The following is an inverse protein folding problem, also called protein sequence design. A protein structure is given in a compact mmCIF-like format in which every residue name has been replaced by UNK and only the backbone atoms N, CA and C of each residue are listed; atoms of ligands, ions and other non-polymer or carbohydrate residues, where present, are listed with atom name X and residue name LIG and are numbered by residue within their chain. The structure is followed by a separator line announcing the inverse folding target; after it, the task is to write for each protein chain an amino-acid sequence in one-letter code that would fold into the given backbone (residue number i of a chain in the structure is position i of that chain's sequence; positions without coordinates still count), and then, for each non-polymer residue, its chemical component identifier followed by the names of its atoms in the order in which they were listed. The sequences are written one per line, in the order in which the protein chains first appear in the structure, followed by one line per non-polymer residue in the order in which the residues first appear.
data_IF_035377964528
#
_entry.id   IF_035377964528
#
_cell.length_a   1.000
_cell.length_b   1.000
_cell.length_c   1.000
_cell.angle_alpha   90.00
_cell.angle_beta   90.00
_cell.angle_gamma   90.00
#
_symmetry.space_group_name_H-M   'P 1'
#
loop_
_entity.id
_entity.type
_entity.pdbx_description
1 polymer ?
#
# COMPACT_ATOMS: atom_id res chain seq x y z
N UNK A 1 -7.58 1.54 -17.35
CA UNK A 1 -7.38 0.85 -16.60
C UNK A 1 -8.34 -0.33 -16.02
N UNK A 2 -7.56 -1.18 -15.49
CA UNK A 2 -9.03 -2.42 -14.94
C UNK A 2 -9.18 -2.09 -13.72
N UNK A 3 -8.37 -1.49 -12.85
CA UNK A 3 -8.78 -1.01 -11.47
C UNK A 3 -9.74 0.50 -11.38
N UNK A 4 -9.85 0.78 -12.72
CA UNK A 4 -10.84 2.03 -13.30
C UNK A 4 -12.46 2.04 -12.65
N UNK A 5 -12.54 0.54 -13.14
CA UNK A 5 -14.01 0.25 -13.00
C UNK A 5 -14.52 -0.51 -11.52
N UNK A 6 -13.72 -0.30 -10.30
CA UNK A 6 -13.83 -0.64 -9.25
C UNK A 6 -14.38 0.55 -8.60
N UNK A 7 -15.14 0.48 -7.66
CA UNK A 7 -16.25 1.32 -6.83
C UNK A 7 -16.25 1.51 -5.55
N UNK A 8 -16.38 2.17 -4.15
CA UNK A 8 -15.96 2.42 -2.92
C UNK A 8 -17.28 1.52 -2.35
N UNK A 9 -18.45 0.99 -3.30
CA UNK A 9 -19.19 0.18 -2.43
C UNK A 9 -18.81 -1.36 -2.29
N UNK A 10 -17.70 -1.42 -3.20
CA UNK A 10 -16.45 -3.12 -3.55
C UNK A 10 -15.71 -3.42 -2.13
N UNK A 11 -15.88 -2.73 -1.28
CA UNK A 11 -15.20 -2.28 0.04
C UNK A 11 -15.93 -2.36 0.95
N UNK A 12 -16.31 -3.57 2.03
CA UNK A 12 -16.33 -3.70 3.01
C UNK A 12 -15.57 -2.97 4.09
N UNK A 13 -15.52 -1.78 4.84
CA UNK A 13 -14.64 -1.30 5.71
C UNK A 13 -14.77 -1.22 7.20
N UNK A 14 -14.33 -1.65 8.01
CA UNK A 14 -14.41 -1.65 9.49
C UNK A 14 -12.82 -0.37 10.21
N UNK A 15 -13.78 0.27 10.99
CA UNK A 15 -12.72 0.86 11.65
C UNK A 15 -13.09 1.30 13.07
N UNK A 16 -11.92 1.05 13.87
CA UNK A 16 -12.11 0.56 15.57
C UNK A 16 -13.59 0.37 15.58
N UNK A 17 -13.84 -0.85 15.23
CA UNK A 17 -14.61 -2.32 15.48
C UNK A 17 -16.33 -1.53 14.90
N UNK A 18 -16.38 -0.23 14.13
CA UNK A 18 -17.18 0.55 13.46
C UNK A 18 -17.26 0.18 11.79
N UNK A 19 -18.10 -0.60 11.50
CA UNK A 19 -18.85 -0.55 9.75
C UNK A 19 -18.70 1.03 9.46
N UNK A 20 -17.44 1.16 8.37
CA UNK A 20 -17.41 2.67 7.64
C UNK A 20 -17.46 2.49 6.08
N UNK A 21 -18.15 3.51 5.55
CA UNK A 21 -18.43 3.27 4.10
C UNK A 21 -17.01 3.73 4.08
N UNK A 22 -16.89 3.19 2.14
CA UNK A 22 -15.69 3.94 1.61
C UNK A 22 -15.76 5.29 1.67
N UNK A 23 -16.26 5.84 1.20
CA UNK A 23 -16.98 7.21 1.02
C UNK A 23 -16.59 8.66 2.24
N UNK A 24 -17.29 7.52 3.25
CA UNK A 24 -16.23 8.50 4.67
C UNK A 24 -15.26 7.81 5.14
N UNK A 25 -14.56 7.36 4.84
CA UNK A 25 -12.90 6.52 5.24
C UNK A 25 -12.39 7.58 4.64
N UNK A 26 -12.47 8.12 3.15
CA UNK A 26 -11.99 8.78 1.98
C UNK A 26 -12.31 10.38 2.48
N UNK A 27 -13.29 10.41 3.24
CA UNK A 27 -14.25 11.67 3.33
C UNK A 27 -12.46 12.74 3.51
N UNK A 28 -12.84 14.66 2.28
CA UNK A 28 -11.81 14.98 2.14
C UNK A 28 -10.51 14.55 1.20
N UNK A 29 -10.71 13.23 0.56
CA UNK A 29 -9.60 13.37 -0.13
C UNK A 29 -9.59 14.03 -1.14
N UNK A 30 -7.91 14.11 -1.57
CA UNK A 30 -7.61 15.24 -3.13
C UNK A 30 -6.91 14.43 -3.90
N UNK A 31 -7.06 13.85 -4.95
CA UNK A 31 -6.70 13.27 -6.05
C UNK A 31 -4.89 13.30 -6.24
N UNK A 32 -4.37 14.66 -5.65
CA UNK A 32 -2.87 15.20 -4.91
C UNK A 32 -1.87 14.03 -4.42
N UNK A 33 -3.08 13.55 -3.70
CA UNK A 33 -2.41 12.66 -2.28
C UNK A 33 -1.92 11.66 -2.87
N UNK A 34 -0.47 11.36 -2.40
CA UNK A 34 0.81 10.81 -2.72
C UNK A 34 0.60 9.29 -1.77
N UNK A 35 0.93 7.99 -2.20
CA UNK A 35 1.00 7.27 -1.07
C UNK A 35 2.43 6.34 -1.42
N UNK A 36 2.99 5.98 -0.33
CA UNK A 36 4.30 5.44 -0.48
C UNK A 36 4.22 4.00 0.63
N UNK A 37 4.31 2.83 -0.53
CA UNK A 37 4.42 1.65 0.19
C UNK A 37 6.32 1.06 -0.08
N UNK A 38 6.08 0.78 1.64
CA UNK A 38 7.49 0.16 2.01
C UNK A 38 7.56 -0.90 1.87
N UNK A 39 7.85 -1.71 0.76
CA UNK A 39 8.24 -3.01 0.71
C UNK A 39 9.79 -3.70 0.95
N UNK A 40 9.61 -4.28 2.11
CA UNK A 40 11.24 -4.97 2.70
C UNK A 40 11.55 -6.09 2.36
N UNK A 41 10.51 -6.72 1.70
CA UNK A 41 10.79 -8.32 1.21
C UNK A 41 10.49 -8.06 -0.40
N UNK A 42 10.21 -8.31 -1.51
CA UNK A 42 10.19 -8.46 -2.58
C UNK A 42 8.34 -8.38 -2.99
N UNK A 43 8.04 -9.16 -3.00
CA UNK A 43 6.45 -9.31 -2.64
C UNK A 43 5.49 -8.97 -1.25
N UNK A 44 6.15 -8.33 -0.32
CA UNK A 44 5.76 -8.33 0.52
C UNK A 44 4.34 -7.56 0.52
N UNK A 45 4.86 -6.34 -0.16
CA UNK A 45 3.16 -5.27 -0.45
C UNK A 45 2.19 -5.71 -0.81
N UNK A 46 2.21 -7.16 -1.32
CA UNK A 46 0.33 -7.77 -1.37
C UNK A 46 -0.10 -7.56 0.01
N UNK A 47 0.05 -7.75 0.90
CA UNK A 47 -0.60 -7.57 2.32
C UNK A 47 -0.95 -6.32 2.29
N UNK A 48 -1.36 -5.24 1.94
CA UNK A 48 -1.63 -4.14 1.65
C UNK A 48 -2.49 -3.86 0.27
N UNK A 49 -2.44 -4.75 -0.13
CA UNK A 49 -3.42 -5.04 -1.78
C UNK A 49 -4.62 -4.25 -1.35
N UNK A 50 -5.47 -4.69 -0.80
CA UNK A 50 -6.94 -3.87 -0.13
C UNK A 50 -6.66 -2.23 0.20
N UNK A 51 -6.05 -2.17 1.06
CA UNK A 51 -5.91 -0.25 1.47
C UNK A 51 -5.28 0.47 0.06
N UNK A 52 -4.72 -0.17 -0.56
CA UNK A 52 -3.89 0.16 -2.11
C UNK A 52 -4.95 0.39 -3.05
N UNK A 53 -5.94 -0.27 -3.03
CA UNK A 53 -7.07 -0.85 -4.24
C UNK A 53 -8.17 0.17 -3.45
N UNK A 54 -8.74 0.77 -1.90
CA UNK A 54 -9.16 1.27 -1.71
C UNK A 54 -8.96 2.60 -2.23
N UNK A 55 -7.28 2.90 -1.64
CA UNK A 55 -7.08 4.67 -2.14
C UNK A 55 -7.30 5.26 -3.35
N UNK A 56 -6.85 3.86 -4.81
CA UNK A 56 -6.88 3.62 -5.91
C UNK A 56 -8.21 4.01 -6.58
N UNK A 57 -9.52 3.33 -5.49
CA UNK A 57 -10.82 3.52 -5.65
C UNK A 57 -11.28 5.02 -5.73
N UNK A 58 -10.76 5.83 -4.43
CA UNK A 58 -11.32 6.89 -3.99
C UNK A 58 -10.31 8.04 -4.66
N UNK A 59 -8.81 7.47 -5.33
CA UNK A 59 -8.80 8.77 -6.34
C UNK A 59 -9.61 8.82 -7.56
N UNK A 60 -10.20 7.57 -8.31
CA UNK A 60 -10.79 7.30 -9.44
C UNK A 60 -12.68 7.90 -9.52
N UNK A 61 -13.08 7.49 -8.26
CA UNK A 61 -14.64 8.36 -7.74
C UNK A 61 -14.35 9.93 -7.79
N UNK A 62 -13.30 10.51 -7.53
CA UNK A 62 -13.11 11.85 -7.24
C UNK A 62 -12.91 12.46 -8.91
N UNK A 63 -12.35 11.63 -9.84
CA UNK A 63 -12.18 11.91 -11.10
C UNK A 63 -13.70 11.68 -12.31
N UNK A 64 -14.19 10.93 -11.26
CA UNK A 64 -15.90 10.59 -11.55
C UNK A 64 -16.72 11.38 -11.48
N UNK A 65 -16.46 11.76 -10.38
CA UNK A 65 -17.11 12.92 -9.66
C UNK A 65 -17.77 14.19 -10.91
N UNK A 66 -16.62 14.52 -11.96
CA UNK A 66 -15.90 15.81 -12.14
C UNK A 66 -16.12 15.34 -13.68
N UNK A 67 -17.23 14.42 -13.97
CA UNK A 67 -17.96 13.79 -14.70
C UNK A 67 -17.28 13.67 -16.24
N UNK A 68 -15.92 14.11 -16.40
CA UNK A 68 -15.23 13.69 -17.57
C UNK A 68 -14.34 12.24 -17.33
N UNK A 69 -13.90 12.22 -18.98
CA UNK A 69 -13.05 11.41 -19.18
C UNK A 69 -11.69 11.97 -19.03
N UNK A 70 -11.09 10.75 -18.36
CA UNK A 70 -9.87 10.49 -17.32
C UNK A 70 -8.93 9.83 -17.86
N UNK A 71 -7.74 10.29 -18.09
CA UNK A 71 -6.31 9.52 -18.63
C UNK A 71 -5.17 9.43 -17.49
N UNK A 72 -5.87 10.04 -16.08
CA UNK A 72 -4.60 9.73 -14.86
C UNK A 72 -4.36 8.43 -14.02
N UNK A 73 -3.30 8.57 -13.68
CA UNK A 73 -3.11 7.32 -12.46
C UNK A 73 -2.35 8.02 -11.32
N UNK A 74 -2.63 7.19 -10.46
CA UNK A 74 -2.63 7.98 -8.76
C UNK A 74 -0.96 8.40 -8.39
N UNK A 75 -0.26 9.30 -7.36
CA UNK A 75 1.07 9.22 -7.81
C UNK A 75 1.07 8.35 -6.29
N UNK A 76 1.56 7.09 -6.62
CA UNK A 76 1.39 5.88 -5.39
C UNK A 76 3.25 5.59 -5.43
N UNK A 77 3.64 4.88 -5.20
CA UNK A 77 5.36 4.39 -4.98
C UNK A 77 5.61 3.40 -3.88
N UNK A 78 6.57 2.48 -4.76
CA UNK A 78 6.66 1.20 -4.17
C UNK A 78 8.14 1.33 -3.84
N UNK A 79 8.58 1.22 -2.60
CA UNK A 79 10.06 1.61 -2.38
C UNK A 79 10.22 0.10 -1.77
N UNK A 80 11.38 -0.50 -2.51
CA UNK A 80 11.71 -1.62 -2.81
C UNK A 80 13.37 -1.91 -1.96
N UNK A 81 13.16 -2.25 -1.35
CA UNK A 81 14.63 -2.68 -0.95
C UNK A 81 15.72 -4.02 -1.35
N UNK A 82 15.33 -5.02 -2.09
CA UNK A 82 15.52 -6.20 -3.11
C UNK A 82 15.77 -6.27 -4.01
N UNK A 83 16.39 -7.21 -4.78
CA UNK A 83 16.44 -7.20 -6.40
C UNK A 83 16.23 -8.60 -7.02
N UNK A 84 15.36 -8.58 -7.98
CA UNK A 84 14.45 -7.68 -9.20
C UNK A 84 13.82 -7.46 -8.37
N UNK A 85 13.20 -5.97 -7.97
CA UNK A 85 12.04 -5.41 -7.39
C UNK A 85 10.93 -5.91 -8.76
N UNK A 86 10.02 -6.17 -7.47
CA UNK A 86 8.42 -6.69 -8.22
C UNK A 86 7.50 -5.43 -8.55
N UNK A 87 6.91 -5.91 -9.84
CA UNK A 87 6.26 -4.80 -10.48
C UNK A 87 4.71 -4.81 -9.52
N UNK A 88 4.31 -3.60 -9.15
CA UNK A 88 3.20 -3.58 -8.39
C UNK A 88 1.94 -3.07 -9.47
N UNK A 89 2.30 -2.85 -10.30
CA UNK A 89 1.51 -1.77 -11.51
C UNK A 89 0.13 -2.55 -11.72
N UNK A 90 -0.07 -3.42 -11.81
CA UNK A 90 -2.26 -4.16 -11.22
C UNK A 90 -2.15 -3.73 -10.00
N UNK A 91 -1.63 -3.53 -9.04
CA UNK A 91 -2.05 -2.16 -8.21
C UNK A 91 -2.11 -0.87 -8.15
N UNK A 92 -1.56 -0.69 -9.41
CA UNK A 92 -1.56 1.28 -9.85
C UNK A 92 -0.38 1.94 -9.36
N UNK A 93 0.52 1.20 -8.83
CA UNK A 93 1.98 1.78 -8.78
C UNK A 93 2.33 1.82 -10.26
N UNK A 94 2.50 2.72 -10.87
CA UNK A 94 2.33 3.41 -12.30
C UNK A 94 2.45 4.59 -12.85
N UNK A 95 3.51 4.45 -13.46
CA UNK A 95 4.58 3.67 -14.66
C UNK A 95 5.46 3.12 -13.51
N UNK A 96 6.89 2.46 -14.44
CA UNK A 96 8.15 1.79 -13.41
C UNK A 96 8.13 2.47 -13.10
N UNK A 97 9.18 3.95 -12.82
CA UNK A 97 9.80 5.10 -12.65
C UNK A 97 9.28 4.98 -10.90
N UNK A 98 7.69 4.85 -10.69
CA UNK A 98 7.30 4.81 -9.59
C UNK A 98 7.50 3.60 -8.80
N UNK A 99 8.48 2.67 -9.11
CA UNK A 99 9.07 1.33 -8.50
C UNK A 99 10.28 2.33 -8.08
N UNK A 100 10.72 1.90 -6.91
CA UNK A 100 11.90 2.66 -6.74
C UNK A 100 12.63 1.80 -5.45
N UNK A 101 13.91 1.52 -6.36
CA UNK A 101 15.10 0.93 -5.24
C UNK A 101 15.19 1.84 -4.09
N UNK A 102 15.81 1.50 -2.68
CA UNK A 102 16.74 2.13 -2.00
C UNK A 102 16.98 0.98 -1.29
N UNK A 103 18.00 1.89 -0.47
CA UNK A 103 19.18 1.23 0.21
C UNK A 103 18.40 0.75 1.49
N UNK A 104 19.66 -0.06 2.38
CA UNK A 104 19.90 -0.26 3.87
C UNK A 104 19.39 0.73 4.31
N UNK A 105 19.86 2.34 4.23
CA UNK A 105 20.24 3.15 5.13
C UNK A 105 18.41 4.08 5.39
N UNK A 106 18.23 4.16 6.72
CA UNK A 106 16.89 4.62 7.08
C UNK A 106 16.86 6.10 6.52
N UNK A 107 18.20 6.78 6.13
CA UNK A 107 18.02 8.38 6.13
C UNK A 107 17.75 8.01 4.57
N UNK A 108 18.88 7.38 4.04
CA UNK A 108 18.12 7.33 2.36
C UNK A 108 16.75 6.76 1.92
N UNK A 109 16.23 5.85 2.71
CA UNK A 109 15.20 5.82 2.55
C UNK A 109 14.30 7.04 2.77
N UNK A 110 14.13 7.60 3.69
CA UNK A 110 13.53 9.01 4.10
C UNK A 110 13.67 10.28 3.26
N UNK A 111 14.78 10.45 2.49
CA UNK A 111 14.91 11.09 1.64
C UNK A 111 14.35 10.66 0.35
N UNK A 112 14.40 9.76 -0.03
CA UNK A 112 13.23 8.88 -1.47
C UNK A 112 11.60 8.97 -1.25
N UNK A 113 11.38 8.77 0.00
CA UNK A 113 9.91 9.10 0.81
C UNK A 113 9.53 10.97 0.31
N UNK A 114 10.21 12.35 1.01
CA UNK A 114 10.21 13.29 0.67
C UNK A 114 10.51 13.71 -0.09
N UNK A 115 11.04 13.24 -0.99
CA UNK A 115 11.64 13.87 -2.30
C UNK A 115 10.35 13.47 -3.64
N UNK A 116 9.57 12.48 -3.25
CA UNK A 116 7.90 12.05 -3.70
C UNK A 116 6.88 12.82 -3.17
N UNK A 117 7.04 13.44 -1.92
CA UNK A 117 5.71 14.50 -1.44
C UNK A 117 4.72 13.47 -0.89
N UNK A 118 4.93 11.76 -0.07
CA UNK A 118 4.58 10.58 0.24
C UNK A 118 3.44 11.83 1.28
N UNK A 119 2.37 11.37 1.68
CA UNK A 119 0.78 11.87 2.61
C UNK A 119 0.51 10.83 3.67
N UNK A 120 0.49 9.15 2.53
CA UNK A 120 0.53 8.30 3.90
C UNK A 120 1.30 7.18 2.86
N UNK A 121 2.32 6.92 3.84
CA UNK A 121 3.03 5.69 4.29
C UNK A 121 2.68 4.55 4.72
N UNK A 122 2.57 3.67 4.20
CA UNK A 122 2.63 2.23 4.24
C UNK A 122 3.63 1.28 4.58
N UNK A 123 3.79 0.77 5.66
CA UNK A 123 5.22 -0.04 5.83
C UNK A 123 4.47 -1.54 6.72
N UNK A 124 5.76 -2.51 6.26
CA UNK A 124 5.49 -3.61 7.30
C UNK A 124 5.46 -3.69 8.38
N UNK A 125 4.75 -4.48 9.05
CA UNK A 125 4.71 -4.85 10.53
C UNK A 125 5.83 -4.65 10.87
N UNK A 126 7.05 -4.32 11.32
CA UNK A 126 8.30 -4.95 11.74
C UNK A 126 8.48 -4.27 12.93
N UNK A 127 9.68 -5.37 13.58
CA UNK A 127 10.10 -4.68 15.03
C UNK A 127 10.55 -3.33 14.83
N UNK A 128 10.09 -2.06 15.60
CA UNK A 128 10.73 -0.65 15.67
C UNK A 128 12.16 -0.60 16.22
N UNK A 129 12.89 0.10 15.65
CA UNK A 129 14.52 0.28 16.04
C UNK A 129 14.76 1.66 15.80
N UNK A 130 15.82 1.91 17.20
CA UNK A 130 16.58 2.88 16.37
C UNK A 130 17.09 3.83 15.74
N UNK A 131 16.50 4.77 14.86
CA UNK A 131 16.81 5.48 13.85
C UNK A 131 17.32 6.74 13.68
N UNK A 132 18.36 6.84 13.60
CA UNK A 132 18.92 8.26 13.69
C UNK A 132 18.63 9.02 12.46
N UNK A 133 18.10 9.95 12.26
CA UNK A 133 17.46 11.11 10.93
C UNK A 133 18.03 12.28 10.76
N UNK A 134 18.31 12.50 10.00
CA UNK A 134 18.61 14.02 9.63
C UNK A 134 17.42 15.50 10.26
N UNK A 135 17.69 16.65 10.61
CA UNK A 135 16.66 17.33 11.25
C UNK A 135 15.68 17.86 9.77
N UNK A 136 16.43 17.90 8.76
CA UNK A 136 16.04 18.29 7.32
C UNK A 136 14.88 17.36 7.16
N UNK A 137 15.57 16.01 7.11
CA UNK A 137 14.52 14.66 6.52
C UNK A 137 13.36 15.08 7.44
N UNK A 138 13.43 14.80 8.93
CA UNK A 138 12.42 14.63 9.74
C UNK A 138 11.17 15.87 9.53
N UNK A 139 11.79 17.24 9.49
CA UNK A 139 10.85 18.45 8.79
C UNK A 139 10.47 18.16 7.76
N UNK A 140 10.88 17.33 6.90
CA UNK A 140 9.94 16.94 5.30
C UNK A 140 8.91 16.03 5.90
N UNK A 141 9.22 15.08 6.53
CA UNK A 141 8.01 14.16 6.73
C UNK A 141 7.13 14.27 7.75
N UNK A 142 7.24 15.12 8.58
CA UNK A 142 6.04 15.83 9.41
C UNK A 142 5.66 16.60 8.85
N UNK A 143 5.69 17.53 7.75
CA UNK A 143 5.27 18.17 7.24
C UNK A 143 4.07 17.78 6.17
N UNK A 144 4.88 16.65 5.42
CA UNK A 144 4.55 15.74 4.41
C UNK A 144 2.79 14.71 4.89
N UNK A 145 3.66 13.72 5.32
CA UNK A 145 2.63 12.80 5.91
C UNK A 145 2.25 12.74 7.08
N UNK A 146 1.25 12.33 6.70
CA UNK A 146 -0.39 12.80 7.68
C UNK A 146 -1.35 11.27 8.17
N UNK A 147 -0.83 10.75 7.42
CA UNK A 147 -1.31 8.84 7.82
C UNK A 147 -0.53 8.12 7.54
N UNK A 148 -0.24 7.09 8.65
CA UNK A 148 0.89 5.54 8.92
C UNK A 148 -0.02 4.66 8.94
N UNK A 149 0.13 3.84 7.78
CA UNK A 149 -0.47 2.19 8.35
C UNK A 149 0.58 1.11 8.82
N UNK A 150 0.36 -0.22 9.27
CA UNK A 150 1.46 -1.10 9.21
C UNK A 150 0.28 -2.07 8.33
N UNK A 151 0.97 -2.91 7.67
CA UNK A 151 0.68 -4.26 7.34
C UNK A 151 1.36 -5.45 7.14
N UNK A 152 0.56 -6.65 6.85
CA UNK A 152 1.62 -7.99 7.22
C UNK A 152 1.55 -8.67 5.91
N UNK A 153 2.28 -9.79 5.82
CA UNK A 153 2.10 -10.13 4.28
C UNK A 153 1.15 -11.33 4.48
N UNK A 154 0.63 -12.08 5.36
CA UNK A 154 -0.81 -12.34 5.07
C UNK A 154 -1.61 -11.22 5.47
N UNK A 155 -1.64 -10.76 5.05
CA UNK A 155 -2.82 -9.36 5.80
C UNK A 155 -3.33 -9.39 6.78
N UNK A 156 -3.02 -9.84 8.07
CA UNK A 156 -3.06 -9.80 9.50
C UNK A 156 -2.34 -9.35 10.26
N UNK A 157 -2.97 -8.12 10.94
CA UNK A 157 -1.79 -6.86 11.54
C UNK A 157 -2.80 -7.63 13.21
N UNK A 158 -1.36 -7.73 13.96
CA UNK A 158 -1.82 -7.92 15.34
C UNK A 158 -2.06 -6.32 15.71
N UNK A 159 -3.87 -5.93 17.24
CA UNK A 159 -3.98 -4.50 17.02
C UNK A 159 -4.34 -4.02 15.81
N UNK A 160 -4.54 -4.50 14.94
CA UNK A 160 -5.39 -4.25 14.12
C UNK A 160 -6.50 -2.92 14.64
N UNK A 161 -7.09 -1.66 13.99
CA UNK A 161 -7.89 -1.06 13.94
C UNK A 161 -8.88 -0.48 12.32
N UNK A 162 -7.98 -1.22 11.31
CA UNK A 162 -8.80 -0.96 10.08
C UNK A 162 -9.08 -1.98 9.53
N UNK A 163 -10.21 -2.56 9.00
CA UNK A 163 -9.96 -3.74 8.38
C UNK A 163 -11.08 -3.68 7.14
N UNK A 164 -10.34 -4.26 5.56
CA UNK A 164 -10.60 -3.99 4.58
C UNK A 164 -11.20 -5.42 3.84
N UNK A 165 -11.78 -5.50 3.79
CA UNK A 165 -12.20 -6.73 2.63
C UNK A 165 -13.07 -6.23 1.48
N UNK A 166 -12.98 -7.27 0.44
CA UNK A 166 -13.62 -7.18 -0.79
C UNK A 166 -13.73 -8.75 -1.85
N UNK A 167 -14.27 -8.90 -3.00
CA UNK A 167 -13.95 -10.07 -3.56
C UNK A 167 -12.96 -10.34 -3.78
N UNK A 168 -12.61 -11.30 -3.71
CA UNK A 168 -11.21 -12.05 -3.86
C UNK A 168 -10.73 -11.60 -5.15
N UNK A 169 -11.76 -11.87 -6.46
CA UNK A 169 -11.31 -11.30 -7.85
C UNK A 169 -11.90 -9.94 -8.05
N UNK A 170 -11.30 -8.84 -8.78
CA UNK A 170 -10.17 -9.16 -9.52
C UNK A 170 -8.82 -8.72 -8.40
N UNK A 171 -8.71 -8.30 -7.31
CA UNK A 171 -7.37 -7.51 -6.68
C UNK A 171 -6.16 -9.09 -6.17
N UNK A 172 -7.19 -10.24 -6.00
CA UNK A 172 -6.14 -11.04 -5.84
C UNK A 172 -5.27 -11.90 -7.07
N UNK A 173 -6.25 -11.67 -7.59
CA UNK A 173 -5.28 -12.14 -9.19
C UNK A 173 -4.64 -11.00 -9.55
N UNK A 174 -4.68 -9.48 -9.43
CA UNK A 174 -3.67 -8.71 -9.64
C UNK A 174 -2.49 -8.52 -8.24
N UNK A 175 -2.91 -9.19 -7.27
CA UNK A 175 -1.87 -9.80 -6.54
C UNK A 175 -0.58 -11.34 -6.80
N UNK A 176 -1.69 -11.79 -7.45
CA UNK A 176 -0.80 -12.69 -8.17
C UNK A 176 0.11 -12.65 -9.44
N UNK A 177 -0.43 -11.87 -10.03
CA UNK A 177 0.06 -11.08 -11.27
C UNK A 177 1.49 -10.16 -10.80
N UNK A 178 1.38 -9.50 -9.31
CA UNK A 178 2.58 -8.88 -8.89
C UNK A 178 3.88 -10.33 -8.28
N UNK A 179 3.22 -11.37 -8.05
CA UNK A 179 4.29 -12.45 -7.75
C UNK A 179 4.83 -13.07 -9.41
N UNK A 180 3.87 -13.37 -10.55
CA UNK A 180 4.32 -13.54 -11.76
C UNK A 180 5.58 -12.88 -12.48
N UNK A 181 5.36 -11.56 -11.92
CA UNK A 181 7.10 -10.65 -12.08
C UNK A 181 7.96 -11.11 -11.28
N UNK A 182 8.60 -11.70 -11.07
CA UNK A 182 9.15 -12.44 -9.85
C UNK A 182 9.84 -14.32 -10.55
N UNK A 183 8.29 -14.50 -10.80
CA UNK A 183 8.57 -15.92 -11.04
C UNK A 183 9.65 -17.07 -11.37
N UNK A 184 10.96 -16.44 -11.56
CA UNK A 184 12.20 -17.31 -11.99
C UNK A 184 12.86 -17.71 -10.92
N UNK A 185 12.28 -16.85 -9.90
CA UNK A 185 12.77 -17.19 -8.19
C UNK A 185 11.77 -17.95 -7.49
N UNK A 186 12.71 -19.34 -7.04
CA UNK A 186 11.87 -20.31 -5.97
C UNK A 186 11.70 -19.95 -4.80
N UNK A 187 12.23 -18.68 -3.91
CA UNK A 187 11.31 -18.27 -3.13
C UNK A 187 10.30 -17.50 -3.12
N UNK A 188 10.01 -16.89 -4.35
CA UNK A 188 8.84 -16.20 -4.73
C UNK A 188 7.63 -17.05 -4.62
N UNK A 189 8.18 -18.32 -5.81
CA UNK A 189 7.02 -19.35 -5.77
C UNK A 189 6.78 -19.96 -4.63
N UNK A 190 7.22 -20.20 -3.62
CA UNK A 190 7.16 -20.68 -2.39
C UNK A 190 6.45 -19.22 -1.67
N UNK A 191 6.55 -18.17 -1.33
CA UNK A 191 5.38 -16.89 -0.84
C UNK A 191 4.02 -16.67 -1.67
N UNK A 192 4.09 -17.03 -3.01
CA UNK A 192 2.95 -17.14 -3.51
C UNK A 192 2.23 -18.22 -3.49
N UNK A 193 2.60 -19.40 -3.30
CA UNK A 193 2.26 -20.27 -2.93
C UNK A 193 2.11 -21.00 -1.19
N UNK A 194 2.40 -20.29 -0.64
CA UNK A 194 1.78 -19.71 0.84
C UNK A 194 0.88 -18.60 0.96
N UNK A 195 1.39 -17.94 0.28
CA UNK A 195 -0.12 -16.42 0.33
C UNK A 195 -1.09 -17.02 -0.46
N UNK A 196 -1.49 -17.92 -1.14
CA UNK A 196 -2.58 -18.84 -1.96
C UNK A 196 -3.38 -19.81 -1.15
N UNK A 197 -2.35 -20.15 -0.05
CA UNK A 197 -2.99 -21.36 0.61
C UNK A 197 -3.55 -20.73 1.94
N UNK A 198 -2.90 -19.36 2.15
CA UNK A 198 -3.54 -18.59 3.22
C UNK A 198 -5.34 -17.70 2.80
N UNK A 199 -5.24 -18.08 1.72
CA UNK A 199 -6.81 -17.05 1.23
C UNK A 199 -7.42 -18.85 0.28
N UNK A 200 -7.20 -19.57 0.74
CA UNK A 200 -8.03 -20.86 -0.37
C UNK A 200 -9.12 -21.08 -0.24
N UNK A 201 -10.04 -21.01 0.95
CA UNK A 201 -11.11 -21.21 1.61
C UNK A 201 -12.02 -19.96 1.52
N UNK A 202 -11.72 -18.87 1.12
CA UNK A 202 -12.30 -17.74 0.52
C UNK A 202 -12.28 -17.18 -0.84
N UNK A 203 -13.62 -16.92 -0.91
CA UNK A 203 -14.05 -15.95 -2.21
C UNK A 203 -13.89 -14.58 -2.17
N UNK A 204 -13.26 -13.87 -0.91
CA UNK A 204 -12.81 -12.52 -0.35
C UNK A 204 -11.57 -12.39 0.08
N UNK A 205 -10.95 -11.36 0.01
CA UNK A 205 -9.53 -10.90 0.03
C UNK A 205 -10.28 -10.04 1.34
N UNK A 206 -9.44 -10.47 2.65
CA UNK A 206 -9.80 -9.23 3.78
C UNK A 206 -8.24 -9.43 4.59
N UNK A 207 -7.91 -7.85 4.19
CA UNK A 207 -6.93 -7.36 4.82
C UNK A 207 -6.83 -6.48 6.59
N UNK A 208 -6.08 -6.75 7.33
CA UNK A 208 -5.72 -5.74 8.37
C UNK A 208 -5.21 -4.74 8.83
N UNK A 209 -5.12 -3.45 9.05
CA UNK A 209 -4.09 -2.88 9.55
C UNK A 209 -4.56 -2.01 10.86
N UNK A 210 -3.11 -1.98 11.13
CA UNK A 210 -2.54 -1.03 11.81
C UNK A 210 -2.32 0.65 11.53
N UNK A 211 -3.42 1.81 12.40
CA UNK A 211 -2.74 3.08 12.03
C UNK A 211 -1.56 3.31 13.40
N UNK A 212 -0.98 4.23 12.94
CA UNK A 212 0.54 4.58 13.48
C UNK A 212 0.63 5.67 13.64
N UNK A 213 1.01 6.37 14.47
CA UNK A 213 2.47 7.73 14.84
C UNK A 213 3.14 7.66 13.66
N UNK A 214 3.74 9.16 13.20
CA UNK A 214 4.75 8.96 12.29
C UNK A 214 5.92 8.87 13.07
N UNK A 215 6.31 9.03 14.18
CA UNK A 215 7.20 8.46 14.95
C UNK A 215 7.48 7.05 14.69
N UNK A 216 6.55 6.20 15.10
CA UNK A 216 6.31 4.67 15.03
C UNK A 216 7.03 4.25 13.93
N UNK A 217 6.22 4.59 12.54
CA UNK A 217 5.79 4.67 11.44
C UNK A 217 7.96 4.44 11.10
N UNK A 218 8.45 5.82 11.31
CA UNK A 218 9.78 6.20 11.45
C UNK A 218 10.90 5.66 11.99
N UNK A 219 10.33 4.79 12.77
CA UNK A 219 11.44 3.42 13.94
C UNK A 219 11.36 2.11 13.36
N UNK A 220 10.78 1.80 12.08
CA UNK A 220 10.34 0.67 11.45
C UNK A 220 10.61 0.73 9.81
N UNK A 221 10.77 2.07 9.25
CA UNK A 221 11.30 2.18 8.51
C UNK A 221 12.98 1.54 7.85
#
# INVERSE_FOLDING_TARGET
MHSSSLRGSEFEMTVDGRATAHADFFRGFAKTRRLGLVASDRADGIGAACLLMAYVTAFYDDYRADGGQFKAYPDFFAFQRAEPMACYGMLDIWPDHKLVHVGQDPEEKLQAINDRGVNVLVLPDSEPSHRAYEQISLSGARRNIDHCYLYAFDGQVDGADVTIGCARSPIGDWVIDTFNTLKDDPGIRQQRDEWLGLQADSDRLVQTFRRVELDDALARL
#
